data_IF_398167046729
#
_entry.id   IF_398167046729
#
_cell.length_a   1.000
_cell.length_b   1.000
_cell.length_c   1.000
_cell.angle_alpha   90.00
_cell.angle_beta   90.00
_cell.angle_gamma   90.00
#
_symmetry.space_group_name_H-M   'P 1'
#
loop_
_entity.id
_entity.type
_entity.pdbx_description
1 polymer ?
#
# COMPACT_ATOMS: atom_id res chain seq x y z
N UNK A 1 58.22 -25.74 3.87
CA UNK A 1 57.08 -26.16 4.74
C UNK A 1 56.08 -24.92 4.24
N UNK A 2 55.05 -25.14 3.96
CA UNK A 2 53.74 -24.08 4.06
C UNK A 2 52.93 -24.05 5.12
N UNK A 3 52.92 -22.58 5.82
CA UNK A 3 51.74 -22.82 6.88
C UNK A 3 50.91 -21.99 6.65
N UNK A 4 49.53 -22.73 5.80
CA UNK A 4 48.18 -22.13 5.47
C UNK A 4 47.86 -21.86 7.17
N UNK A 5 47.60 -20.43 6.86
CA UNK A 5 46.66 -19.53 7.92
C UNK A 5 45.62 -19.45 7.21
N UNK A 6 44.71 -19.87 8.39
CA UNK A 6 43.04 -20.19 8.23
C UNK A 6 42.71 -18.99 8.31
N UNK A 7 42.19 -18.58 6.78
CA UNK A 7 41.61 -16.81 7.35
C UNK A 7 39.84 -17.38 7.19
N UNK A 8 39.66 -16.84 9.25
CA UNK A 8 38.26 -17.22 9.53
C UNK A 8 37.79 -15.86 8.74
N UNK A 9 36.30 -16.37 8.13
CA UNK A 9 35.71 -15.83 7.36
C UNK A 9 34.45 -14.92 8.69
N UNK A 10 34.90 -14.13 8.59
CA UNK A 10 34.11 -12.77 9.58
C UNK A 10 32.89 -12.36 8.80
N UNK A 11 31.56 -13.42 8.41
CA UNK A 11 30.61 -13.02 8.15
C UNK A 11 30.06 -12.33 9.90
N UNK A 12 30.04 -11.05 9.54
CA UNK A 12 29.27 -9.57 10.12
C UNK A 12 27.91 -10.22 10.39
N UNK A 13 26.69 -10.48 10.83
CA UNK A 13 25.27 -10.68 10.84
C UNK A 13 25.47 -8.95 10.39
N UNK A 14 24.90 -9.02 9.23
CA UNK A 14 24.35 -7.22 8.77
C UNK A 14 23.31 -7.09 9.96
N UNK A 15 23.04 -6.42 10.74
CA UNK A 15 22.17 -5.34 11.70
C UNK A 15 21.81 -4.67 10.61
N UNK A 16 20.81 -4.76 9.66
CA UNK A 16 20.18 -4.03 8.51
C UNK A 16 19.27 -3.05 9.70
N UNK A 17 19.55 -2.04 9.70
CA UNK A 17 18.48 -0.61 9.74
C UNK A 17 17.28 -1.32 8.64
N UNK A 18 16.46 -1.82 8.71
CA UNK A 18 15.35 -2.36 7.98
C UNK A 18 15.36 -0.66 6.44
N UNK A 19 15.40 -0.47 6.11
CA UNK A 19 15.39 0.44 5.13
C UNK A 19 13.91 -0.34 4.35
N UNK A 20 12.78 -0.35 5.09
CA UNK A 20 11.34 -0.23 4.45
C UNK A 20 10.88 0.84 4.16
N UNK A 21 11.18 1.05 2.54
CA UNK A 21 10.86 2.16 2.00
C UNK A 21 9.83 1.58 1.01
N UNK A 22 8.28 2.43 1.24
CA UNK A 22 7.55 2.41 0.08
C UNK A 22 7.91 3.90 -0.53
N UNK A 23 8.19 3.74 -1.80
CA UNK A 23 8.50 5.01 -2.88
C UNK A 23 6.77 5.90 -3.18
N UNK A 24 6.17 5.20 -2.86
CA UNK A 24 4.97 6.18 -2.77
C UNK A 24 3.75 4.82 -1.86
N UNK A 25 2.74 5.65 -1.85
CA UNK A 25 1.18 5.06 -1.50
C UNK A 25 0.05 5.36 -2.50
N UNK A 26 -0.79 5.18 -2.68
CA UNK A 26 -2.19 6.12 -3.48
C UNK A 26 -3.16 5.25 -3.66
N UNK A 27 -4.49 6.12 -3.00
CA UNK A 27 -5.78 5.67 -3.61
C UNK A 27 -6.28 6.08 -4.44
N UNK A 28 -6.66 5.14 -5.42
CA UNK A 28 -7.77 5.72 -6.02
C UNK A 28 -9.17 5.55 -6.33
N UNK A 29 -10.00 6.55 -6.59
CA UNK A 29 -11.34 6.35 -6.04
C UNK A 29 -12.22 6.75 -7.62
N UNK A 30 -13.44 6.56 -8.37
CA UNK A 30 -13.78 7.33 -9.85
C UNK A 30 -15.24 6.91 -9.16
N UNK A 31 -15.63 8.44 -8.81
CA UNK A 31 -17.49 8.81 -8.59
C UNK A 31 -18.13 8.98 -9.68
N UNK A 32 -19.58 8.82 -9.79
CA UNK A 32 -20.06 8.90 -10.89
C UNK A 32 -20.66 9.94 -10.93
N UNK A 33 -20.64 11.39 -11.53
CA UNK A 33 -21.28 12.77 -11.74
C UNK A 33 -22.64 12.64 -10.83
N UNK A 34 -23.02 11.73 -10.88
CA UNK A 34 -24.08 12.02 -9.25
C UNK A 34 -23.80 11.63 -7.47
N UNK A 35 -22.42 11.05 -8.01
CA UNK A 35 -22.28 10.48 -6.24
C UNK A 35 -21.59 11.78 -5.93
N UNK A 36 -21.80 12.17 -4.30
CA UNK A 36 -20.94 12.92 -3.73
C UNK A 36 -19.10 12.80 -3.49
N UNK A 37 -19.17 13.49 -4.68
CA UNK A 37 -17.20 13.64 -4.67
C UNK A 37 -16.39 14.17 -3.40
N UNK A 38 -17.28 14.48 -2.60
CA UNK A 38 -16.83 15.19 -1.15
C UNK A 38 -16.96 14.19 -0.22
N UNK A 39 -17.61 13.44 0.05
CA UNK A 39 -17.74 12.38 1.18
C UNK A 39 -16.92 11.05 0.42
N UNK A 40 -16.62 10.92 -0.67
CA UNK A 40 -15.31 9.99 -1.28
C UNK A 40 -14.20 10.92 -0.76
N UNK A 41 -13.61 12.15 -1.28
CA UNK A 41 -12.53 12.72 -0.99
C UNK A 41 -11.78 12.95 0.57
N UNK A 42 -12.86 12.59 1.55
CA UNK A 42 -12.84 12.73 3.13
C UNK A 42 -12.50 11.02 3.29
N UNK A 43 -13.61 10.09 2.92
CA UNK A 43 -12.64 9.41 3.04
C UNK A 43 -11.14 8.81 2.73
N UNK A 44 -11.07 9.19 1.41
CA UNK A 44 -9.53 9.10 0.70
C UNK A 44 -8.52 9.82 1.70
N UNK A 45 -9.25 10.61 1.79
CA UNK A 45 -8.24 11.80 3.32
C UNK A 45 -8.33 11.04 4.54
N UNK A 46 -9.06 10.17 5.08
CA UNK A 46 -9.08 9.26 6.10
C UNK A 46 -8.05 8.35 6.10
N UNK A 47 -8.06 7.96 4.74
CA UNK A 47 -7.21 6.62 4.47
C UNK A 47 -5.63 7.05 3.93
N UNK A 48 -5.48 8.02 3.84
CA UNK A 48 -4.00 8.66 3.43
C UNK A 48 -3.50 9.41 4.60
N UNK A 49 -4.28 10.29 5.91
CA UNK A 49 -3.84 11.01 6.71
C UNK A 49 -3.61 12.02 6.61
N UNK A 50 -4.24 12.91 5.74
CA UNK A 50 -3.46 14.37 5.05
C UNK A 50 -4.69 14.62 3.60
N UNK A 51 -5.58 15.57 4.53
CA UNK A 51 -7.02 16.25 3.48
C UNK A 51 -6.09 17.06 2.61
N UNK A 52 -4.80 17.24 2.31
CA UNK A 52 -4.12 18.10 1.32
C UNK A 52 -2.75 17.42 0.59
N UNK A 53 -3.17 15.97 0.81
CA UNK A 53 -2.88 14.98 -0.53
C UNK A 53 -4.05 14.54 -1.17
N UNK A 54 -5.14 15.19 -1.02
CA UNK A 54 -6.52 14.72 -1.83
C UNK A 54 -6.37 15.25 -2.88
N UNK A 55 -6.54 14.90 -4.08
CA UNK A 55 -6.81 15.46 -5.75
C UNK A 55 -8.49 15.19 -6.64
N UNK A 56 -9.00 16.16 -6.73
CA UNK A 56 -10.47 15.92 -7.47
C UNK A 56 -10.04 16.22 -9.17
N UNK A 57 -10.13 15.32 -9.83
CA UNK A 57 -9.97 15.65 -11.38
C UNK A 57 -11.97 15.39 -11.91
N UNK A 58 -11.93 16.21 -12.81
CA UNK A 58 -13.83 16.05 -13.11
C UNK A 58 -13.04 15.93 -14.51
N UNK A 59 -13.82 14.64 -14.98
CA UNK A 59 -13.52 13.77 -16.82
C UNK A 59 -14.42 13.37 -17.15
N UNK A 60 -14.90 12.67 -18.61
CA UNK A 60 -15.67 11.90 -18.42
C UNK A 60 -15.08 10.64 -18.86
N UNK A 61 -15.92 9.42 -18.76
CA UNK A 61 -15.83 8.07 -18.73
C UNK A 61 -15.57 7.61 -20.31
N UNK A 62 -14.99 6.36 -20.96
CA UNK A 62 -14.83 5.78 -21.90
C UNK A 62 -16.28 6.06 -22.88
N UNK A 63 -16.97 6.04 -22.40
CA UNK A 63 -18.71 6.06 -23.03
C UNK A 63 -18.61 7.90 -23.19
N UNK A 64 -18.91 8.97 -22.70
CA UNK A 64 -19.01 10.15 -22.45
C UNK A 64 -19.60 10.63 -20.92
N UNK A 65 -20.21 9.85 -20.31
CA UNK A 65 -20.80 10.00 -19.17
C UNK A 65 -19.52 10.82 -18.06
N UNK A 66 -20.14 11.84 -17.16
CA UNK A 66 -19.20 13.02 -16.26
C UNK A 66 -19.21 11.78 -15.49
N UNK A 67 -17.53 11.82 -15.33
CA UNK A 67 -17.41 10.93 -14.06
C UNK A 67 -15.95 12.13 -12.95
N UNK A 68 -15.93 11.60 -11.67
CA UNK A 68 -14.99 12.41 -11.13
C UNK A 68 -13.94 11.01 -10.76
N UNK A 69 -12.45 11.31 -10.82
CA UNK A 69 -11.63 10.40 -9.96
C UNK A 69 -10.78 11.03 -9.52
N UNK A 70 -11.09 10.86 -8.11
CA UNK A 70 -10.24 11.06 -6.84
C UNK A 70 -9.00 9.92 -6.97
N UNK A 71 -8.09 11.04 -5.83
CA UNK A 71 -6.59 10.46 -5.85
C UNK A 71 -6.18 11.00 -4.74
N UNK A 72 -5.83 10.57 -3.92
CA UNK A 72 -4.65 10.68 -1.89
C UNK A 72 -3.82 10.06 -2.39
N UNK A 73 -2.22 10.46 -2.46
CA UNK A 73 -0.87 10.21 -2.58
C UNK A 73 0.02 10.49 -1.51
N UNK A 74 1.03 10.04 -1.63
CA UNK A 74 1.89 10.24 -0.50
C UNK A 74 3.66 9.35 -0.77
N UNK A 75 4.49 10.50 -1.21
CA UNK A 75 6.27 10.05 -1.37
C UNK A 75 6.50 9.70 0.15
N UNK A 76 6.13 10.06 0.83
CA UNK A 76 6.97 10.21 2.07
C UNK A 76 6.55 8.65 3.10
N UNK A 77 7.85 7.90 2.73
CA UNK A 77 8.17 6.94 3.32
C UNK A 77 7.09 6.51 4.59
N UNK A 78 7.57 7.07 5.38
CA UNK A 78 6.65 7.01 7.03
C UNK A 78 4.71 7.14 6.76
N UNK A 79 4.49 8.34 6.37
CA UNK A 79 3.36 8.34 5.79
C UNK A 79 2.78 7.22 5.02
N UNK A 80 3.85 6.64 4.13
CA UNK A 80 2.92 5.41 3.13
C UNK A 80 2.85 4.05 3.87
N UNK A 81 3.99 4.00 5.10
CA UNK A 81 3.98 2.56 5.93
C UNK A 81 2.82 2.79 6.64
N UNK A 82 2.29 3.84 7.70
CA UNK A 82 1.29 4.31 8.35
C UNK A 82 -0.34 4.19 7.24
N UNK A 83 -0.07 4.98 5.87
CA UNK A 83 -1.36 4.35 4.79
C UNK A 83 -1.12 2.96 5.09
N UNK A 84 -0.22 1.86 4.85
CA UNK A 84 0.12 0.51 4.60
C UNK A 84 -1.05 0.03 6.00
N UNK A 85 -0.68 0.00 6.86
CA UNK A 85 -0.92 0.03 8.23
C UNK A 85 -2.58 0.12 8.69
N UNK A 86 -2.60 1.03 8.28
CA UNK A 86 -4.20 1.48 8.21
C UNK A 86 -5.33 0.77 7.87
N UNK A 87 -4.91 -0.42 6.61
CA UNK A 87 -5.54 -1.62 6.56
C UNK A 87 -5.85 -2.44 7.67
N UNK A 88 -5.76 -2.14 8.71
CA UNK A 88 -5.84 -3.38 10.03
C UNK A 88 -5.30 -5.07 9.91
N UNK A 89 -4.74 -5.79 10.84
CA UNK A 89 -4.27 -6.81 10.74
C UNK A 89 -4.76 -7.42 9.79
N UNK A 90 -6.12 -7.89 9.76
CA UNK A 90 -6.57 -9.05 8.93
C UNK A 90 -6.81 -8.43 7.64
N UNK A 91 -6.83 -7.53 7.39
CA UNK A 91 -6.68 -7.10 5.10
C UNK A 91 -5.09 -7.22 4.96
N UNK A 92 -3.85 -6.94 6.37
CA UNK A 92 -2.43 -6.92 5.78
C UNK A 92 -2.42 -8.56 5.80
N UNK A 93 -2.82 -9.60 6.82
CA UNK A 93 -2.33 -10.71 6.34
C UNK A 93 -3.13 -11.35 5.49
N UNK A 94 -4.37 -10.97 5.09
CA UNK A 94 -4.75 -11.46 3.85
C UNK A 94 -3.85 -11.13 2.18
N UNK A 95 -3.46 -10.08 2.45
CA UNK A 95 -2.57 -9.42 1.37
C UNK A 95 -1.11 -10.20 1.36
N UNK A 96 -0.82 -10.63 2.68
CA UNK A 96 0.51 -11.42 2.85
C UNK A 96 0.39 -12.45 2.32
N UNK A 97 -0.68 -13.31 2.83
CA UNK A 97 -0.77 -14.60 2.00
C UNK A 97 -1.39 -14.68 0.81
N UNK A 98 -1.63 -13.92 -0.02
CA UNK A 98 -2.22 -13.21 -1.25
C UNK A 98 -1.06 -12.77 -2.40
N UNK A 99 0.28 -12.13 -1.70
CA UNK A 99 1.13 -11.16 -2.00
C UNK A 99 1.57 -11.46 -3.79
N UNK A 100 1.66 -12.67 -3.58
CA UNK A 100 2.27 -13.31 -5.01
C UNK A 100 1.94 -12.97 -6.21
N UNK A 101 0.07 -12.95 -5.88
CA UNK A 101 -1.07 -12.52 -7.04
C UNK A 101 -0.90 -10.93 -7.52
N UNK A 102 -0.56 -10.65 -6.34
CA UNK A 102 -1.04 -8.68 -6.18
C UNK A 102 -0.13 -8.14 -6.46
N UNK A 103 1.52 -8.49 -6.11
CA UNK A 103 2.85 -7.81 -6.82
C UNK A 103 3.08 -8.05 -8.47
N UNK A 104 3.23 -6.50 -8.73
CA UNK A 104 3.46 -6.82 -10.25
C UNK A 104 5.16 -6.93 -10.28
N UNK A 105 5.37 -6.96 -11.87
CA UNK A 105 6.94 -7.06 -11.99
C UNK A 105 7.42 -5.43 -11.58
N UNK A 106 6.83 -4.72 -11.37
CA UNK A 106 7.41 -3.07 -11.01
C UNK A 106 7.51 -3.19 -9.74
N UNK A 107 7.49 -4.44 -9.26
CA UNK A 107 7.52 -3.96 -7.37
C UNK A 107 6.21 -3.37 -7.20
N UNK A 108 4.60 -2.96 -7.24
CA UNK A 108 3.86 -2.70 -6.87
C UNK A 108 2.82 -3.63 -6.19
N UNK A 109 2.46 -3.34 -5.08
CA UNK A 109 1.42 -4.52 -4.40
C UNK A 109 0.30 -3.37 -5.62
N UNK A 110 -1.31 -4.56 -5.38
CA UNK A 110 -2.11 -3.82 -5.82
C UNK A 110 -3.27 -4.49 -5.09
N UNK A 111 -4.41 -3.68 -4.23
CA UNK A 111 -5.61 -4.32 -3.23
C UNK A 111 -6.71 -3.49 -3.88
N UNK A 112 -7.90 -3.71 -3.27
CA UNK A 112 -9.19 -2.95 -2.99
C UNK A 112 -9.36 -3.12 -1.78
N UNK A 113 -10.30 -1.85 -1.42
CA UNK A 113 -11.63 -1.98 -0.33
C UNK A 113 -12.56 -1.67 -0.87
N UNK A 114 -13.91 -2.68 -0.56
CA UNK A 114 -15.19 -2.37 -0.73
C UNK A 114 -15.43 -1.08 -0.44
N UNK A 115 -16.21 -0.65 -1.12
CA UNK A 115 -16.40 1.22 -1.55
C UNK A 115 -17.53 1.35 -0.21
N UNK A 116 -18.64 0.54 0.27
CA UNK A 116 -19.70 0.91 0.93
C UNK A 116 -18.97 0.80 2.82
N UNK A 117 -18.08 -0.19 2.85
CA UNK A 117 -17.46 -0.95 3.65
C UNK A 117 -16.44 0.64 4.17
N UNK A 118 -16.13 0.91 3.73
CA UNK A 118 -15.22 2.03 3.35
C UNK A 118 -16.33 3.49 4.19
N UNK A 119 -16.69 3.60 3.42
CA UNK A 119 -18.16 4.40 3.87
C UNK A 119 -18.59 4.62 4.85
N UNK A 120 -18.63 3.41 5.58
CA UNK A 120 -19.29 2.74 6.98
C UNK A 120 -18.33 3.26 8.10
N UNK A 121 -16.81 3.01 7.57
CA UNK A 121 -15.55 3.04 8.28
C UNK A 121 -14.90 1.77 8.71
N UNK A 122 -15.31 0.90 8.05
CA UNK A 122 -14.44 -0.15 8.03
C UNK A 122 -13.92 -0.37 6.80
N UNK A 123 -12.80 -1.68 7.34
CA UNK A 123 -11.98 -1.65 5.90
C UNK A 123 -11.80 -3.19 5.67
N UNK A 124 -12.56 -3.53 4.28
CA UNK A 124 -12.59 -4.73 3.84
C UNK A 124 -11.92 -5.12 2.52
N UNK A 125 -11.13 -5.92 2.10
CA UNK A 125 -10.82 -6.02 0.78
C UNK A 125 -12.00 -6.62 -0.03
N UNK A 126 -11.99 -5.97 -1.24
CA UNK A 126 -13.06 -5.75 -2.40
C UNK A 126 -12.61 -7.44 -2.79
N UNK A 127 -13.68 -8.18 -3.38
CA UNK A 127 -14.11 -9.29 -4.52
C UNK A 127 -13.66 -8.34 -5.52
N UNK A 128 -13.46 -9.51 -6.66
CA UNK A 128 -14.21 -9.06 -8.46
C UNK A 128 -15.35 -8.84 -8.68
N UNK A 129 -15.74 -7.33 -8.87
CA UNK A 129 -16.56 -7.14 -9.38
C UNK A 129 -17.28 -6.35 -8.52
N UNK A 130 -16.92 -6.11 -6.97
CA UNK A 130 -17.95 -5.30 -5.87
C UNK A 130 -17.02 -3.92 -6.35
N UNK A 131 -18.00 -2.69 -5.90
CA UNK A 131 -17.82 -1.30 -5.71
C UNK A 131 -16.68 -0.92 -4.87
N UNK A 132 -15.32 -0.49 -5.10
CA UNK A 132 -14.16 -0.29 -4.90
C UNK A 132 -13.48 0.68 -5.04
N UNK A 133 -12.68 0.76 -3.93
CA UNK A 133 -11.52 1.63 -3.91
C UNK A 133 -9.92 1.46 -4.45
N UNK A 134 -9.10 1.67 -5.38
CA UNK A 134 -8.41 0.91 -5.69
C UNK A 134 -7.00 1.16 -4.71
N UNK A 135 -5.97 0.77 -4.12
CA UNK A 135 -4.86 1.18 -3.27
C UNK A 135 -3.93 0.80 -3.89
N UNK A 136 -3.08 1.33 -3.76
CA UNK A 136 -1.50 0.83 -4.75
C UNK A 136 -0.32 0.98 -4.08
N UNK A 137 0.59 0.55 -4.20
CA UNK A 137 2.23 0.80 -3.28
C UNK A 137 3.37 0.23 -4.03
N UNK A 138 4.00 0.99 -4.20
CA UNK A 138 5.86 1.03 -5.14
C UNK A 138 6.99 0.65 -4.12
N UNK A 139 7.33 -0.97 -3.27
CA UNK A 139 8.02 -1.04 -2.94
C UNK A 139 9.52 -0.90 -3.38
N UNK A 140 10.25 -0.47 -2.38
CA UNK A 140 11.63 0.04 -2.63
C UNK A 140 12.12 -1.44 -2.65
N UNK A 141 12.86 -1.73 -3.84
CA UNK A 141 13.88 -2.98 -4.07
C UNK A 141 15.28 -2.42 -4.72
N UNK A 142 16.49 -2.58 -3.76
CA UNK A 142 18.26 -2.25 -4.52
C UNK A 142 18.37 -3.44 -5.03
N UNK A 143 19.76 -2.89 -5.48
CA UNK A 143 20.08 -4.06 -6.12
C UNK A 143 20.94 -4.92 -5.41
N UNK A 144 20.26 -6.56 -5.57
CA UNK A 144 20.37 -7.53 -5.04
C UNK A 144 19.47 -8.19 -3.86
N UNK A 145 18.06 -7.20 -4.30
CA UNK A 145 17.12 -7.78 -3.23
C UNK A 145 16.36 -8.49 -4.17
N UNK A 146 15.15 -9.24 -3.46
CA UNK A 146 13.94 -9.79 -4.13
C UNK A 146 12.81 -9.35 -3.80
N UNK A 147 12.03 -8.69 -5.03
CA UNK A 147 11.27 -7.80 -4.36
C UNK A 147 9.78 -8.29 -3.92
N UNK A 148 9.70 -9.49 -3.97
CA UNK A 148 8.43 -10.73 -3.24
C UNK A 148 8.75 -10.66 -1.39
N UNK A 149 10.34 -10.90 -1.43
CA UNK A 149 10.80 -10.49 -0.27
C UNK A 149 10.81 -9.52 0.45
N UNK A 150 10.91 -8.04 -0.33
CA UNK A 150 10.81 -6.65 0.43
C UNK A 150 9.30 -6.55 0.67
N UNK A 151 8.28 -6.74 0.10
CA UNK A 151 6.82 -6.71 -0.05
C UNK A 151 6.74 -7.63 1.43
N UNK A 152 7.09 -8.65 1.37
CA UNK A 152 6.64 -9.55 2.46
C UNK A 152 6.90 -8.69 3.93
N UNK A 153 8.19 -8.48 4.19
CA UNK A 153 8.62 -7.69 4.91
C UNK A 153 7.93 -6.41 5.13
N UNK A 154 7.96 -5.44 3.81
CA UNK A 154 7.02 -4.42 4.22
C UNK A 154 5.63 -4.86 4.91
N UNK A 155 4.90 -5.98 4.48
CA UNK A 155 3.15 -6.20 5.01
C UNK A 155 3.76 -6.42 6.22
N UNK A 156 4.69 -7.03 6.89
CA UNK A 156 4.86 -8.07 8.52
C UNK A 156 4.98 -6.38 9.26
N UNK A 157 5.96 -5.34 8.58
CA UNK A 157 6.18 -4.04 9.83
C UNK A 157 4.61 -3.31 9.45
N UNK A 158 4.01 -2.90 8.57
CA UNK A 158 2.69 -2.76 8.81
C UNK A 158 1.76 -3.20 9.68
N UNK A 159 1.58 -4.64 9.68
CA UNK A 159 1.06 -5.48 10.66
C UNK A 159 1.18 -5.21 12.17
N UNK A 160 2.84 -5.28 12.17
CA UNK A 160 3.52 -4.91 13.71
C UNK A 160 2.76 -3.53 13.64
N UNK A 161 2.74 -2.62 13.30
CA UNK A 161 2.41 -1.16 13.24
C UNK A 161 0.79 -0.78 13.98
N UNK A 162 0.00 -1.75 12.65
CA UNK A 162 -1.33 -1.84 13.18
C UNK A 162 -1.70 -2.06 14.55
N UNK A 163 -1.12 -3.24 14.36
CA UNK A 163 -1.69 -3.88 16.08
C UNK A 163 -1.05 -3.17 17.37
N UNK A 164 0.27 -2.41 17.19
CA UNK A 164 0.54 -1.42 17.75
C UNK A 164 -0.64 -0.12 18.01
N UNK A 165 -1.18 0.54 16.89
CA UNK A 165 -2.45 0.87 16.77
C UNK A 165 -3.88 0.33 17.37
N UNK A 166 -4.20 -0.44 17.98
CA UNK A 166 -5.19 -1.41 17.87
C UNK A 166 -6.27 -1.50 17.32
N UNK A 167 -5.76 -1.41 16.00
CA UNK A 167 -6.33 -2.25 14.45
C UNK A 167 -6.20 -3.67 14.02
#
# INVERSE_FOLDING_TARGET
MKSHGARINHQIPRNRPLAMGLHHFTWRATASGLADETVVADALAWLIGDHEAVEIERTTSYHGSAIHMIEAKTSRKGPALRCLARLGTDALQTLLEEVEQRLDESNTLHFRVQFNALMNGEIVLAQAGEENVKGHTKVQVFPGQEGLSETRSTIEAAIAMASEEGR
#
